data_IF_936882338448
#
_entry.id   IF_936882338448
#
_cell.length_a   1.000
_cell.length_b   1.000
_cell.length_c   1.000
_cell.angle_alpha   90.00
_cell.angle_beta   90.00
_cell.angle_gamma   90.00
#
_symmetry.space_group_name_H-M   'P 1'
#
loop_
_entity.id
_entity.type
_entity.pdbx_description
1 polymer ?
#
# COMPACT_ATOMS: atom_id res chain seq x y z
N UNK A 1 -15.87 1.54 -4.83
CA UNK A 1 -14.63 2.69 -3.88
C UNK A 1 -13.57 3.00 -4.52
N UNK A 2 -12.04 3.00 -3.95
CA UNK A 2 -10.93 3.42 -4.33
C UNK A 2 -10.82 1.80 -5.66
N UNK A 3 -10.87 0.31 -4.39
CA UNK A 3 -10.56 -0.55 -5.51
C UNK A 3 -10.82 -0.79 -6.04
N UNK A 4 -12.35 -0.16 -6.56
CA UNK A 4 -13.42 -0.33 -8.02
C UNK A 4 -12.57 0.52 -8.95
N UNK A 5 -11.47 1.35 -9.27
CA UNK A 5 -11.36 2.62 -9.81
C UNK A 5 -10.45 2.14 -11.19
N UNK A 6 -9.99 2.96 -12.31
CA UNK A 6 -8.95 2.37 -13.08
C UNK A 6 -7.76 2.80 -12.41
N UNK A 7 -7.70 4.04 -11.51
CA UNK A 7 -6.45 4.34 -10.82
C UNK A 7 -5.53 3.13 -9.97
N UNK A 8 -6.77 2.55 -8.99
CA UNK A 8 -6.46 0.94 -8.30
C UNK A 8 -5.75 -0.05 -9.70
N UNK A 9 -6.27 0.08 -10.47
CA UNK A 9 -5.76 -0.93 -11.63
C UNK A 9 -4.35 -0.61 -11.84
N UNK A 10 -4.54 0.69 -12.16
CA UNK A 10 -2.85 0.81 -12.44
C UNK A 10 -1.88 1.05 -11.93
N UNK A 11 -2.35 1.25 -10.39
CA UNK A 11 -1.46 1.08 -9.13
C UNK A 11 -1.01 -0.68 -8.84
N UNK A 12 -2.05 -1.43 -9.20
CA UNK A 12 -1.55 -2.87 -8.90
C UNK A 12 -0.87 -3.46 -10.52
N UNK A 13 -1.12 -2.83 -11.69
CA UNK A 13 0.06 -3.01 -12.50
C UNK A 13 0.97 -2.56 -12.51
N UNK A 14 1.77 -1.00 -11.84
CA UNK A 14 2.93 -0.56 -11.56
C UNK A 14 3.52 -1.81 -10.23
N UNK A 15 2.63 -1.84 -9.31
CA UNK A 15 3.30 -3.19 -8.57
C UNK A 15 3.96 -4.17 -9.57
N UNK A 16 2.80 -5.13 -9.89
CA UNK A 16 2.95 -6.36 -11.55
C UNK A 16 4.53 -6.05 -11.64
N UNK A 17 4.63 -4.91 -12.81
CA UNK A 17 5.73 -4.60 -13.27
C UNK A 17 7.31 -4.80 -12.42
N UNK A 18 6.87 -4.11 -11.31
CA UNK A 18 8.08 -4.04 -10.28
C UNK A 18 8.02 -5.86 -9.54
N UNK A 19 7.88 -6.23 -9.65
CA UNK A 19 7.53 -7.85 -8.40
C UNK A 19 8.88 -8.70 -8.99
N UNK A 20 9.98 -8.08 -9.57
CA UNK A 20 11.61 -8.58 -10.18
C UNK A 20 12.16 -8.19 -8.87
N UNK A 21 11.62 -7.08 -8.46
CA UNK A 21 12.82 -6.50 -7.13
C UNK A 21 12.44 -7.17 -5.87
N UNK A 22 11.17 -8.02 -5.81
CA UNK A 22 10.89 -8.78 -4.38
C UNK A 22 11.59 -10.79 -4.82
N UNK A 23 12.07 -11.16 -5.66
CA UNK A 23 11.89 -11.97 -6.23
C UNK A 23 13.38 -12.20 -6.02
N UNK A 24 14.55 -11.26 -6.53
CA UNK A 24 15.58 -11.66 -6.12
C UNK A 24 16.86 -11.06 -5.09
N UNK A 25 16.07 -11.03 -3.71
CA UNK A 25 16.71 -10.14 -3.21
C UNK A 25 17.59 -11.26 -2.17
N UNK A 26 19.06 -10.63 -2.01
CA UNK A 26 19.92 -11.02 -1.16
C UNK A 26 19.48 -10.90 0.36
N UNK A 27 19.17 -11.02 1.22
CA UNK A 27 18.87 -11.20 2.76
C UNK A 27 19.79 -10.22 3.21
N UNK A 28 19.47 -8.69 3.85
CA UNK A 28 20.27 -7.90 4.47
C UNK A 28 20.69 -9.02 6.01
N UNK A 29 21.98 -8.42 6.04
CA UNK A 29 22.60 -9.26 7.44
C UNK A 29 21.67 -8.67 8.83
N UNK A 30 20.62 -8.12 8.58
CA UNK A 30 19.87 -7.73 9.74
C UNK A 30 18.75 -7.50 9.17
N UNK A 31 17.97 -8.34 8.90
CA UNK A 31 16.27 -7.53 8.55
C UNK A 31 15.52 -7.53 9.89
N UNK A 32 15.39 -6.68 10.01
CA UNK A 32 14.03 -6.52 11.32
C UNK A 32 12.77 -6.70 10.58
N UNK A 33 12.22 -6.59 9.18
CA UNK A 33 10.84 -6.38 9.01
C UNK A 33 10.91 -6.94 7.86
N UNK A 34 9.65 -7.47 7.56
CA UNK A 34 9.47 -8.68 6.24
C UNK A 34 8.54 -7.81 5.29
N UNK A 35 8.67 -7.79 3.93
CA UNK A 35 7.55 -7.58 2.89
C UNK A 35 6.44 -6.65 3.30
N UNK A 36 6.08 -8.06 3.78
CA UNK A 36 4.02 -7.54 4.23
C UNK A 36 4.50 -6.78 5.25
N UNK A 37 5.04 -6.84 6.51
CA UNK A 37 5.16 -6.11 7.81
C UNK A 37 5.39 -4.11 7.15
N UNK A 38 6.17 -4.12 6.62
CA UNK A 38 6.78 -2.73 5.73
C UNK A 38 5.87 -2.17 4.91
N UNK A 39 5.14 -2.92 4.12
CA UNK A 39 3.78 -2.63 3.14
C UNK A 39 2.61 -1.84 4.37
N UNK A 40 2.50 -2.78 5.34
CA UNK A 40 1.05 -2.60 6.27
C UNK A 40 1.81 -1.59 6.92
N UNK A 41 2.93 -1.01 7.57
CA UNK A 41 3.38 0.58 8.03
C UNK A 41 3.25 1.22 7.35
N UNK A 42 3.92 1.11 6.46
CA UNK A 42 3.81 2.66 5.26
C UNK A 42 1.99 2.99 4.56
N UNK A 43 1.38 1.96 4.80
CA UNK A 43 -0.02 2.19 4.30
C UNK A 43 -0.80 2.51 5.22
N UNK A 44 -0.21 2.09 6.40
CA UNK A 44 -0.91 2.77 7.72
C UNK A 44 -0.54 4.16 7.91
N UNK A 45 0.74 4.02 7.93
CA UNK A 45 1.12 5.90 8.05
C UNK A 45 0.59 6.68 6.64
N UNK A 46 0.10 6.40 5.61
CA UNK A 46 -0.35 6.98 4.64
C UNK A 46 -1.90 7.32 5.03
N UNK A 47 -2.83 6.18 5.51
CA UNK A 47 -3.86 6.23 6.04
C UNK A 47 -4.58 7.21 7.34
N UNK A 48 -3.75 7.26 8.05
CA UNK A 48 -3.59 8.26 9.01
C UNK A 48 -3.76 9.76 8.89
N UNK A 49 -2.17 9.48 7.51
CA UNK A 49 -2.55 10.91 6.69
C UNK A 49 -3.56 11.15 6.35
N UNK A 50 -3.64 11.07 5.15
CA UNK A 50 -5.26 10.82 4.71
C UNK A 50 -6.17 11.67 5.68
N UNK A 51 -6.71 10.85 6.35
CA UNK A 51 -7.72 10.93 7.75
C UNK A 51 -7.54 12.40 8.54
N UNK A 52 -5.83 12.40 8.92
CA UNK A 52 -5.53 13.83 9.38
C UNK A 52 -5.63 15.04 8.58
N UNK A 53 -5.52 14.98 6.87
CA UNK A 53 -5.52 15.92 6.12
C UNK A 53 -7.27 16.10 5.94
N UNK A 54 -7.99 15.38 5.83
CA UNK A 54 -9.00 15.86 5.88
C UNK A 54 -9.91 15.52 6.84
N UNK A 55 -9.97 16.69 7.34
CA UNK A 55 -10.60 16.95 8.85
C UNK A 55 -12.06 16.23 8.86
N UNK A 56 -12.72 16.93 8.09
CA UNK A 56 -14.82 16.75 7.34
C UNK A 56 -15.27 15.35 6.98
N UNK A 57 -14.25 14.44 7.04
CA UNK A 57 -14.68 12.91 6.42
C UNK A 57 -15.46 12.83 7.89
N UNK A 58 -16.52 12.26 7.11
CA UNK A 58 -17.71 11.62 8.27
C UNK A 58 -17.25 10.19 8.95
N UNK A 59 -17.55 9.47 10.01
CA UNK A 59 -17.19 8.36 10.29
C UNK A 59 -17.73 7.52 9.21
N UNK A 60 -18.94 7.34 8.70
CA UNK A 60 -19.13 6.54 7.30
C UNK A 60 -18.02 6.40 6.88
N UNK A 61 -17.65 8.05 6.14
CA UNK A 61 -16.07 7.98 5.20
C UNK A 61 -15.18 7.13 5.86
N UNK A 62 -14.62 7.51 7.14
CA UNK A 62 -13.23 7.17 7.65
C UNK A 62 -13.35 5.51 7.38
N UNK A 63 -14.19 4.86 7.94
CA UNK A 63 -14.94 3.24 8.00
C UNK A 63 -14.53 2.92 6.88
N UNK A 64 -15.21 3.49 5.79
CA UNK A 64 -15.15 3.26 4.30
C UNK A 64 -13.86 3.07 3.95
N UNK A 65 -13.01 4.35 4.18
CA UNK A 65 -11.23 4.19 3.76
C UNK A 65 -10.90 3.29 4.62
N UNK A 66 -11.07 2.68 5.84
CA UNK A 66 -10.47 1.47 6.58
C UNK A 66 -10.59 -0.26 5.88
N UNK A 67 -11.88 -0.43 4.85
CA UNK A 67 -12.52 -0.97 4.63
C UNK A 67 -11.60 -1.37 3.44
N UNK A 68 -11.64 -0.46 2.16
CA UNK A 68 -10.95 -0.41 1.35
C UNK A 68 -8.98 -0.97 1.61
N UNK A 69 -8.71 -0.32 3.10
CA UNK A 69 -7.26 -0.79 2.87
C UNK A 69 -7.44 -2.03 3.41
N UNK A 70 -8.50 -2.40 4.00
CA UNK A 70 -8.79 -3.88 4.42
C UNK A 70 -8.48 -4.77 3.10
N UNK A 71 -8.85 -4.63 2.04
CA UNK A 71 -9.13 -5.11 0.96
C UNK A 71 -8.15 -4.97 -0.02
N UNK A 72 -7.44 -3.83 -0.01
CA UNK A 72 -5.98 -3.62 -0.71
C UNK A 72 -4.98 -4.76 0.07
N UNK A 73 -4.61 -4.50 1.10
CA UNK A 73 -4.10 -5.45 1.98
C UNK A 73 -4.11 -7.19 1.62
N UNK A 74 -5.34 -7.27 1.41
CA UNK A 74 -5.47 -8.73 1.24
C UNK A 74 -5.84 -8.93 -0.11
N UNK A 75 -5.49 -8.19 -1.66
CA UNK A 75 -4.59 -8.19 -3.04
C UNK A 75 -3.34 -8.09 -2.83
N UNK A 76 -2.44 -7.23 -2.27
CA UNK A 76 -1.51 -7.53 -1.83
C UNK A 76 -0.72 -8.55 -1.14
N UNK A 77 -1.36 -9.32 -0.57
CA UNK A 77 -1.12 -10.56 0.09
C UNK A 77 -0.94 -11.90 -0.87
N UNK A 78 -2.18 -11.45 -1.31
CA UNK A 78 -2.40 -13.02 -2.81
C UNK A 78 -0.99 -12.18 -3.77
N UNK A 79 -1.18 -11.18 -4.53
CA UNK A 79 0.35 -10.59 -4.75
C UNK A 79 1.49 -11.08 -5.28
N UNK A 80 1.82 -11.07 -3.77
CA UNK A 80 3.02 -11.05 -2.91
C UNK A 80 3.02 -12.43 -2.45
N UNK A 81 2.66 -13.31 -2.30
CA UNK A 81 2.44 -14.40 -1.62
C UNK A 81 3.37 -15.59 -1.17
N UNK A 82 4.59 -15.27 -2.67
CA UNK A 82 5.52 -16.22 -2.88
C UNK A 82 6.26 -15.06 -1.93
N UNK A 83 6.71 -14.01 -1.97
CA UNK A 83 7.87 -13.40 -1.17
C UNK A 83 7.50 -11.83 0.47
N UNK A 84 5.86 -12.63 0.62
CA UNK A 84 5.49 -11.64 1.81
C UNK A 84 6.19 -12.01 2.84
N UNK A 85 7.02 -12.78 3.14
CA UNK A 85 7.61 -13.21 4.49
C UNK A 85 9.14 -12.77 3.95
N UNK A 86 9.80 -12.67 2.59
CA UNK A 86 10.97 -12.18 2.88
C UNK A 86 11.65 -10.52 3.46
N UNK A 87 13.01 -10.78 3.87
CA UNK A 87 13.13 -9.85 4.63
C UNK A 87 13.40 -8.46 3.72
N UNK A 88 13.11 -7.24 4.17
CA UNK A 88 12.98 -5.93 3.12
C UNK A 88 14.69 -5.67 3.06
N UNK A 89 15.06 -5.39 2.14
CA UNK A 89 15.91 -4.40 1.65
C UNK A 89 15.66 -2.68 1.30
N UNK A 90 16.86 -1.55 1.43
CA UNK A 90 16.81 -0.61 1.21
C UNK A 90 16.21 0.16 0.02
N UNK A 91 16.11 -0.76 -1.16
CA UNK A 91 15.26 -0.78 -2.41
C UNK A 91 14.61 -0.95 -2.69
N UNK A 92 13.83 -2.57 -2.08
CA UNK A 92 12.14 -2.72 -1.56
C UNK A 92 11.49 -1.56 -0.69
N UNK A 93 12.03 -0.85 0.12
CA UNK A 93 11.49 -0.06 1.50
C UNK A 93 11.62 1.15 0.78
N UNK A 94 12.04 1.62 -0.47
CA UNK A 94 11.91 2.96 -0.90
C UNK A 94 10.78 2.75 -2.21
N UNK A 95 10.94 1.31 -2.86
CA UNK A 95 9.42 1.49 -3.97
C UNK A 95 8.39 1.04 -2.80
N UNK A 96 8.52 0.49 -1.51
CA UNK A 96 7.02 0.32 -0.74
C UNK A 96 6.77 1.73 -0.26
N UNK A 97 7.29 2.79 -0.05
CA UNK A 97 7.10 3.78 0.32
C UNK A 97 6.61 4.80 -0.85
N UNK A 98 7.25 4.82 -1.89
CA UNK A 98 6.34 4.68 -3.05
C UNK A 98 4.57 4.68 -3.50
N UNK A 99 4.49 3.43 -3.26
CA UNK A 99 3.74 2.34 -3.92
C UNK A 99 2.75 3.05 -2.89
N UNK A 100 2.98 2.92 -1.66
CA UNK A 100 2.23 3.30 -0.56
C UNK A 100 1.32 5.04 -0.75
N UNK A 101 2.31 5.51 -1.09
CA UNK A 101 2.12 6.95 -1.29
C UNK A 101 1.24 7.16 -2.98
N UNK A 102 1.47 6.18 -3.53
CA UNK A 102 0.70 6.12 -4.74
C UNK A 102 -0.84 6.06 -4.07
N UNK A 103 -1.22 4.71 -3.20
CA UNK A 103 -2.31 4.39 -2.68
C UNK A 103 -2.95 5.61 -2.16
N UNK A 104 -2.22 6.52 -1.30
CA UNK A 104 -2.82 7.39 -0.76
C UNK A 104 -3.04 8.45 -1.51
N UNK A 105 -2.49 8.89 -2.97
CA UNK A 105 -2.60 10.07 -3.43
C UNK A 105 -4.07 9.50 -4.67
N UNK A 106 -4.01 8.46 -4.48
CA UNK A 106 -5.66 7.32 -5.06
C UNK A 106 -6.86 8.02 -4.18
N UNK A 107 -6.58 7.53 -2.52
CA UNK A 107 -7.73 8.16 -2.21
C UNK A 107 -7.98 9.34 -2.05
N UNK A 108 -6.65 10.57 -1.92
CA UNK A 108 -6.87 11.95 -1.50
C UNK A 108 -7.86 11.82 -3.26
N UNK A 109 -7.40 11.70 -4.41
CA UNK A 109 -8.35 11.82 -6.26
C UNK A 109 -9.36 11.65 -5.25
N UNK A 110 -10.03 10.56 -5.06
CA UNK A 110 -12.01 10.34 -4.69
C UNK A 110 -12.20 10.91 -3.87
N UNK A 111 -11.52 11.17 -2.73
CA UNK A 111 -12.56 12.54 -1.55
C UNK A 111 -12.51 13.88 -2.06
N UNK A 112 -11.53 14.28 -2.79
CA UNK A 112 -11.64 15.51 -3.63
C UNK A 112 -12.54 15.60 -4.73
N UNK A 113 -13.02 14.23 -5.19
CA UNK A 113 -14.09 14.28 -6.02
C UNK A 113 -15.46 14.40 -6.13
N UNK A 114 -15.60 14.01 -4.65
CA UNK A 114 -17.05 14.14 -4.29
C UNK A 114 -17.38 15.46 -3.37
#
# INVERSE_FOLDING_TARGET
>A
MVTDTDGYIQIIEYLTEHLSLFENSTAPEKANETVMSAIEVELCEQIISVCSQNQDLTFNQRNAIIREVDAIVYDLEEILSGVINNPVNDAQQAFIKEFAGLIKNLFDSVIHKD
#
